data_IF_892227648532
#
_entry.id   IF_892227648532
#
_cell.length_a   1.000
_cell.length_b   1.000
_cell.length_c   1.000
_cell.angle_alpha   90.00
_cell.angle_beta   90.00
_cell.angle_gamma   90.00
#
_symmetry.space_group_name_H-M   'P 1'
#
loop_
_entity.id
_entity.type
_entity.pdbx_description
1 polymer ?
#
# COMPACT_ATOMS: atom_id res chain seq x y z
N UNK A 1 14.73 5.93 9.61
CA UNK A 1 13.87 5.65 8.63
C UNK A 1 13.48 3.72 9.40
N UNK A 2 12.21 3.75 9.67
CA UNK A 2 11.77 2.29 9.95
C UNK A 2 11.05 1.64 8.93
N UNK A 3 10.42 0.71 8.60
CA UNK A 3 9.45 0.21 8.07
C UNK A 3 8.18 0.55 8.88
N UNK A 4 7.19 1.03 8.03
CA UNK A 4 5.65 1.11 8.06
C UNK A 4 4.79 0.18 7.62
N UNK A 5 3.77 -0.03 8.18
CA UNK A 5 3.16 -0.98 7.31
C UNK A 5 1.81 -0.20 6.77
N UNK A 6 0.69 -0.58 5.78
CA UNK A 6 -0.42 -0.40 5.24
C UNK A 6 -1.39 -1.42 5.73
N UNK A 7 -2.81 -1.27 6.59
CA UNK A 7 -3.69 -2.21 6.79
C UNK A 7 -4.72 -2.24 5.69
N UNK A 8 -5.01 -3.04 4.52
CA UNK A 8 -6.41 -3.04 3.85
C UNK A 8 -7.48 -3.55 4.69
N UNK A 9 -8.59 -2.67 4.88
CA UNK A 9 -9.64 -3.05 5.58
C UNK A 9 -10.80 -2.83 4.90
N UNK A 10 -11.80 -3.69 5.13
CA UNK A 10 -12.97 -3.62 4.36
C UNK A 10 -14.12 -2.90 5.59
N UNK A 11 -15.21 -1.99 5.25
CA UNK A 11 -16.05 -1.15 5.95
C UNK A 11 -17.64 -2.11 6.01
N UNK A 12 -17.66 -3.06 6.60
CA UNK A 12 -18.83 -4.01 6.93
C UNK A 12 -18.13 -5.52 6.83
N UNK A 13 -17.99 -5.98 7.08
CA UNK A 13 -17.49 -7.93 6.77
C UNK A 13 -15.99 -8.12 6.79
N UNK A 14 -15.69 -9.24 6.71
CA UNK A 14 -14.10 -9.88 6.37
C UNK A 14 -13.81 -9.59 5.06
N UNK A 15 -12.21 -9.33 5.51
CA UNK A 15 -11.27 -9.02 4.20
C UNK A 15 -11.43 -10.20 3.37
N UNK A 16 -11.59 -10.12 2.19
CA UNK A 16 -10.88 -11.53 0.84
C UNK A 16 -10.75 -10.84 0.10
N UNK A 17 -9.81 -10.65 -0.41
CA UNK A 17 -8.79 -10.48 -1.64
C UNK A 17 -8.54 -10.98 -2.35
N UNK A 18 -8.74 -11.18 -4.04
CA UNK A 18 -8.30 -11.97 -4.89
C UNK A 18 -6.82 -11.75 -5.40
N UNK A 19 -6.19 -10.46 -5.17
CA UNK A 19 -5.41 -9.71 -5.24
C UNK A 19 -4.87 -8.77 -5.09
N UNK A 20 -3.86 -8.06 -5.06
CA UNK A 20 -3.60 -7.02 -4.31
C UNK A 20 -1.74 -6.84 -4.88
N UNK A 21 -1.65 -5.14 -5.58
CA UNK A 21 -0.24 -4.16 -5.87
C UNK A 21 -0.33 -3.21 -5.51
N UNK A 22 0.99 -3.32 -5.25
CA UNK A 22 1.90 -1.62 -4.16
C UNK A 22 2.72 -0.96 -5.62
N UNK A 23 2.30 0.17 -5.39
CA UNK A 23 3.52 0.69 -6.21
C UNK A 23 3.81 2.45 -5.71
N UNK A 24 5.30 2.69 -5.44
CA UNK A 24 5.54 4.39 -5.10
C UNK A 24 5.38 5.14 -6.73
N UNK A 25 4.97 6.06 -6.24
CA UNK A 25 4.78 7.26 -7.78
C UNK A 25 6.31 7.67 -7.49
N UNK A 26 7.36 7.36 -6.57
CA UNK A 26 8.52 8.15 -6.65
C UNK A 26 9.80 6.52 -6.42
N UNK A 27 10.11 5.95 -7.14
CA UNK A 27 10.63 5.01 -6.94
C UNK A 27 11.66 4.73 -6.12
N UNK A 28 12.30 5.80 -6.23
CA UNK A 28 13.73 6.43 -5.40
C UNK A 28 13.32 6.31 -3.83
N UNK A 29 12.26 6.88 -4.09
CA UNK A 29 11.82 8.08 -2.29
C UNK A 29 11.07 6.78 -1.88
N UNK A 30 10.42 6.16 -2.00
CA UNK A 30 9.62 4.35 -1.26
C UNK A 30 10.03 3.24 -2.11
N UNK A 31 10.57 2.59 -1.36
CA UNK A 31 11.25 0.98 -1.86
C UNK A 31 9.70 0.35 -0.87
N UNK A 32 9.09 -0.83 -1.92
CA UNK A 32 7.90 -1.37 -1.30
C UNK A 32 8.72 -2.69 -1.05
N UNK A 33 8.88 -3.29 0.34
CA UNK A 33 9.29 -4.64 0.79
C UNK A 33 8.56 -5.74 0.80
N UNK A 34 7.02 -5.82 0.50
CA UNK A 34 6.33 -6.98 1.26
C UNK A 34 4.87 -6.55 1.01
N UNK A 35 4.72 -7.20 0.28
CA UNK A 35 2.36 -7.31 0.21
C UNK A 35 1.70 -8.63 0.03
N UNK A 36 1.15 -8.54 1.26
CA UNK A 36 -0.14 -10.01 1.63
C UNK A 36 -1.17 -9.88 1.16
N UNK A 37 -1.82 -10.34 0.29
CA UNK A 37 -2.98 -10.30 -0.34
C UNK A 37 -4.07 -11.10 0.96
N UNK A 38 -3.24 -12.21 1.65
CA UNK A 38 -4.29 -13.11 2.06
C UNK A 38 -4.47 -12.48 3.41
N UNK A 39 -3.44 -11.34 3.91
CA UNK A 39 -3.50 -10.55 5.22
C UNK A 39 -4.04 -9.11 4.83
N UNK A 40 -3.93 -8.90 3.78
CA UNK A 40 -4.72 -7.64 3.17
C UNK A 40 -3.44 -6.59 3.48
N UNK A 41 -2.09 -6.85 3.93
CA UNK A 41 -1.02 -5.89 4.62
C UNK A 41 0.28 -5.62 3.22
N UNK A 42 0.33 -4.10 3.30
CA UNK A 42 2.00 -3.84 1.82
C UNK A 42 2.85 -2.92 3.59
N UNK A 43 3.99 -3.54 3.28
CA UNK A 43 5.17 -3.23 4.09
C UNK A 43 5.99 -2.23 2.93
N UNK A 44 6.56 -1.08 3.28
CA UNK A 44 7.09 0.02 2.79
C UNK A 44 8.07 0.40 3.84
N UNK A 45 9.39 1.42 3.22
CA UNK A 45 10.03 1.92 3.28
C UNK A 45 10.38 3.35 2.82
N UNK A 46 10.22 4.16 3.15
CA UNK A 46 10.39 5.30 2.70
C UNK A 46 12.21 6.23 2.55
N UNK A 47 12.50 6.44 1.77
CA UNK A 47 13.64 6.69 1.46
C UNK A 47 13.97 7.86 0.89
N UNK A 48 15.01 9.07 1.50
CA UNK A 48 15.24 10.42 0.69
C UNK A 48 14.94 11.62 1.95
N UNK A 49 14.99 12.64 1.73
CA UNK A 49 15.19 14.04 2.81
C UNK A 49 14.01 13.68 3.81
N UNK A 50 14.00 14.35 5.02
CA UNK A 50 13.47 14.67 5.89
C UNK A 50 12.30 15.72 5.58
N UNK A 51 11.25 15.67 6.10
CA UNK A 51 10.51 16.30 4.97
C UNK A 51 9.54 16.39 4.12
N UNK A 52 10.38 15.47 3.07
CA UNK A 52 9.86 14.90 1.41
C UNK A 52 8.56 14.36 1.30
N UNK A 53 7.95 14.63 0.70
CA UNK A 53 6.88 14.30 0.36
C UNK A 53 6.65 12.78 -1.14
N UNK A 54 6.26 11.60 -0.53
CA UNK A 54 6.04 10.86 -1.62
C UNK A 54 4.69 10.24 -1.93
N UNK A 55 4.23 9.33 -2.51
CA UNK A 55 2.91 8.47 -2.70
C UNK A 55 2.97 7.50 -2.76
N UNK A 56 1.88 6.48 -2.26
CA UNK A 56 1.81 5.21 -2.16
C UNK A 56 0.92 4.51 -3.44
N UNK A 57 0.79 4.05 -4.06
CA UNK A 57 -0.57 4.09 -4.94
C UNK A 57 -0.87 2.31 -4.54
N UNK A 58 -1.90 2.08 -3.77
CA UNK A 58 -2.68 0.42 -3.77
C UNK A 58 -3.84 0.25 -4.26
N UNK A 59 -3.17 -0.64 -5.08
CA UNK A 59 -4.62 -1.56 -5.74
C UNK A 59 -5.26 -2.82 -5.08
N UNK A 60 -6.05 -3.10 -4.76
CA UNK A 60 -6.83 -4.05 -4.77
C UNK A 60 -7.92 -4.64 -5.00
N UNK A 61 -8.00 -5.82 -5.41
CA UNK A 61 -9.14 -6.65 -5.96
C UNK A 61 -9.62 -7.57 -4.97
N UNK A 62 -10.97 -7.12 -4.96
CA UNK A 62 -11.66 -7.72 -3.81
C UNK A 62 -12.07 -9.76 -4.39
N UNK A 63 -12.56 -10.75 -3.26
CA UNK A 63 -12.84 -11.89 -3.92
C UNK A 63 -14.29 -11.65 -4.47
N UNK A 64 -14.59 -12.17 -5.69
CA UNK A 64 -15.39 -12.51 -6.30
C UNK A 64 -16.08 -11.21 -7.46
N UNK A 65 -15.08 -10.39 -7.38
CA UNK A 65 -15.28 -9.12 -8.25
C UNK A 65 -14.40 -9.12 -9.72
N UNK A 66 -13.99 -8.52 -10.67
CA UNK A 66 -13.59 -7.99 -11.50
C UNK A 66 -12.52 -6.82 -11.57
N UNK A 67 -13.45 -5.79 -10.62
CA UNK A 67 -12.88 -4.44 -10.15
C UNK A 67 -12.15 -4.46 -9.01
N UNK A 68 -10.97 -3.64 -10.04
CA UNK A 68 -10.04 -3.15 -8.70
C UNK A 68 -10.69 -1.46 -8.20
N UNK A 69 -9.85 -1.70 -6.57
CA UNK A 69 -10.57 -0.81 -6.03
C UNK A 69 -9.01 -0.11 -5.97
N UNK A 70 -8.75 1.28 -5.87
CA UNK A 70 -7.59 2.19 -5.80
C UNK A 70 -7.83 3.08 -4.74
N UNK A 71 -6.45 2.98 -3.97
CA UNK A 71 -6.32 4.52 -2.87
C UNK A 71 -5.16 4.72 -2.89
N UNK A 72 -4.56 6.09 -2.73
CA UNK A 72 -3.57 6.65 -3.03
C UNK A 72 -2.94 6.88 -1.69
N UNK A 73 -2.00 6.96 -1.14
CA UNK A 73 -1.75 7.18 0.63
C UNK A 73 -0.68 8.05 0.15
N UNK A 74 -0.19 9.55 1.06
CA UNK A 74 0.58 10.15 0.66
C UNK A 74 1.58 10.24 1.90
N UNK A 75 2.59 9.63 1.98
CA UNK A 75 3.83 9.32 2.79
C UNK A 75 4.57 10.64 3.30
N UNK A 76 4.99 11.00 4.47
CA UNK A 76 5.54 12.11 4.45
C UNK A 76 7.39 11.44 5.38
N UNK A 77 8.12 12.00 4.76
CA UNK A 77 9.53 11.42 4.89
C UNK A 77 10.05 11.88 6.27
N UNK A 78 9.88 10.86 7.37
CA UNK A 78 10.46 11.57 8.59
C UNK A 78 12.09 11.81 9.28
#
# INVERSE_FOLDING_TARGET
>A
NAIKTVQVQRIGGDIALADMEARSTRPQDVTVQAWSWQEAEVEYFADGPSGGESELLINVRPDNTYRWVFKQIRVVID
#
